data_IF_229588343738
#
_entry.id   IF_229588343738
#
_cell.length_a   1.000
_cell.length_b   1.000
_cell.length_c   1.000
_cell.angle_alpha   90.00
_cell.angle_beta   90.00
_cell.angle_gamma   90.00
#
_symmetry.space_group_name_H-M   'P 1'
#
loop_
_entity.id
_entity.type
_entity.pdbx_description
1 polymer ?
#
# COMPACT_ATOMS: atom_id res chain seq x y z
N UNK A 1 -11.61 10.86 -12.42
CA UNK A 1 -10.28 11.62 -12.14
C UNK A 1 -9.81 11.82 -13.13
N UNK A 2 -9.42 11.25 -14.22
CA UNK A 2 -8.89 11.70 -15.36
C UNK A 2 -9.80 13.04 -16.09
N UNK A 3 -11.05 13.19 -15.68
CA UNK A 3 -11.09 14.76 -15.84
C UNK A 3 -10.48 15.96 -15.46
N UNK A 4 -10.13 15.34 -13.71
CA UNK A 4 -9.48 16.35 -13.14
C UNK A 4 -7.89 16.59 -13.60
N UNK A 5 -7.73 15.33 -13.45
CA UNK A 5 -5.92 15.24 -14.01
C UNK A 5 -5.48 15.53 -15.37
N UNK A 6 -6.34 15.95 -16.53
CA UNK A 6 -6.74 16.44 -17.97
C UNK A 6 -6.78 17.63 -17.86
N UNK A 7 -7.36 18.77 -16.67
CA UNK A 7 -6.77 20.25 -16.02
C UNK A 7 -5.48 20.45 -15.62
N UNK A 8 -4.69 19.64 -15.00
CA UNK A 8 -3.48 19.82 -14.99
C UNK A 8 -2.14 18.91 -15.00
N UNK A 9 -2.33 17.85 -15.74
CA UNK A 9 -1.81 16.70 -15.86
C UNK A 9 -1.84 16.00 -17.01
N UNK A 10 -1.53 14.88 -17.55
CA UNK A 10 -1.65 13.78 -18.58
C UNK A 10 -3.03 12.86 -18.68
N UNK A 11 -3.54 13.10 -18.16
CA UNK A 11 -4.97 12.51 -18.00
C UNK A 11 -5.65 11.10 -17.44
N UNK A 12 -4.04 10.74 -16.99
CA UNK A 12 -3.70 8.99 -17.15
C UNK A 12 -4.17 8.38 -15.37
N UNK A 13 -4.20 9.09 -14.44
CA UNK A 13 -4.40 8.88 -13.60
C UNK A 13 -5.08 7.94 -12.71
N UNK A 14 -6.34 8.02 -13.36
CA UNK A 14 -7.32 7.10 -13.04
C UNK A 14 -7.11 5.64 -13.85
N UNK A 15 -6.72 5.84 -14.81
CA UNK A 15 -5.91 4.53 -15.11
C UNK A 15 -5.20 4.09 -14.72
N UNK A 16 -4.12 4.90 -14.11
CA UNK A 16 -2.97 4.41 -13.51
C UNK A 16 -3.48 3.63 -12.30
N UNK A 17 -4.09 4.11 -11.39
CA UNK A 17 -4.90 3.90 -10.25
C UNK A 17 -6.05 2.50 -10.00
N UNK A 18 -6.74 2.45 -11.20
CA UNK A 18 -7.60 1.49 -11.50
C UNK A 18 -6.40 0.28 -11.91
N UNK A 19 -5.18 -0.02 -12.38
CA UNK A 19 -4.45 -1.30 -12.70
C UNK A 19 -3.83 -1.26 -11.58
N UNK A 20 -3.25 -0.40 -10.26
CA UNK A 20 -2.85 -0.69 -9.68
C UNK A 20 -3.95 -1.63 -8.84
N UNK A 21 -5.16 -1.06 -8.12
CA UNK A 21 -6.06 -1.64 -7.64
C UNK A 21 -6.63 -3.10 -8.08
N UNK A 22 -6.24 -3.66 -9.57
CA UNK A 22 -6.58 -4.37 -9.76
C UNK A 22 -5.84 -5.40 -9.46
N UNK A 23 -4.37 -5.24 -9.67
CA UNK A 23 -3.09 -5.81 -9.14
C UNK A 23 -2.96 -6.07 -7.34
N UNK A 24 -3.55 -5.05 -6.69
CA UNK A 24 -3.60 -5.08 -5.28
C UNK A 24 -4.68 -6.11 -5.57
N UNK A 25 -5.98 -6.49 -5.66
CA UNK A 25 -6.88 -6.89 -5.38
C UNK A 25 -6.72 -8.56 -5.69
N UNK A 26 -5.78 -8.55 -6.89
CA UNK A 26 -5.47 -10.39 -7.28
C UNK A 26 -4.10 -10.81 -6.29
N UNK A 27 -3.25 -10.13 -5.47
CA UNK A 27 -2.48 -10.28 -5.08
C UNK A 27 -2.64 -10.59 -3.37
N UNK A 28 -3.81 -9.70 -2.93
CA UNK A 28 -4.27 -10.33 -1.98
C UNK A 28 -4.69 -11.45 -0.75
N UNK A 29 -5.49 -12.34 -2.15
CA UNK A 29 -5.69 -13.69 -1.56
C UNK A 29 -4.39 -14.70 -1.15
N UNK A 30 -3.43 -14.26 -1.04
CA UNK A 30 -2.17 -15.19 -1.59
C UNK A 30 -1.12 -14.23 -0.16
N UNK A 31 -1.66 -13.75 0.66
CA UNK A 31 -0.99 -12.41 1.61
C UNK A 31 -2.15 -12.98 2.66
N UNK A 32 -3.22 -13.74 2.77
CA UNK A 32 -3.95 -13.65 4.17
C UNK A 32 -3.58 -14.09 5.52
N UNK A 33 -2.52 -15.26 5.55
CA UNK A 33 -1.83 -15.61 6.55
C UNK A 33 -0.76 -14.97 6.88
N UNK A 34 -0.07 -13.79 6.64
CA UNK A 34 1.18 -13.10 6.73
C UNK A 34 0.55 -11.87 7.30
N UNK A 35 1.48 -11.63 7.87
CA UNK A 35 1.98 -10.54 9.01
C UNK A 35 1.72 -8.95 8.56
N UNK A 36 1.17 -8.37 9.50
CA UNK A 36 0.44 -6.75 8.16
C UNK A 36 2.09 -6.08 7.96
N UNK A 37 3.07 -6.22 8.08
CA UNK A 37 4.21 -5.78 7.75
C UNK A 37 4.25 -6.18 5.90
N UNK A 38 4.56 -7.31 6.36
CA UNK A 38 4.86 -8.55 5.06
C UNK A 38 3.44 -8.18 3.94
N UNK A 39 2.48 -7.96 4.16
CA UNK A 39 1.11 -7.28 3.37
C UNK A 39 1.40 -6.34 2.73
N UNK A 40 1.36 -4.93 4.11
CA UNK A 40 2.13 -4.05 2.87
C UNK A 40 3.14 -3.39 2.02
N UNK A 41 4.04 -4.20 2.38
CA UNK A 41 4.81 -4.43 2.16
C UNK A 41 4.99 -4.82 0.86
N UNK A 42 4.41 -6.09 0.30
CA UNK A 42 4.45 -6.68 -0.90
C UNK A 42 3.08 -6.18 -1.88
N UNK A 43 1.95 -5.53 -1.44
CA UNK A 43 1.19 -4.38 -2.19
C UNK A 43 2.14 -2.97 -2.24
N UNK A 44 2.59 -2.57 -2.11
CA UNK A 44 3.38 -1.67 -1.90
C UNK A 44 4.74 -2.15 -3.23
N UNK A 45 5.29 -3.02 -3.05
CA UNK A 45 6.05 -3.67 -4.18
C UNK A 45 5.34 -3.28 -5.52
N UNK A 46 4.07 -4.09 -5.49
CA UNK A 46 3.20 -4.49 -6.34
C UNK A 46 2.78 -2.95 -7.37
N UNK A 47 2.45 -2.22 -5.91
CA UNK A 47 2.24 -0.85 -7.00
C UNK A 47 3.38 -0.42 -7.74
N UNK A 48 4.50 -0.79 -7.13
CA UNK A 48 5.66 0.91 -7.55
C UNK A 48 5.95 -0.01 -8.77
N UNK A 49 5.17 -1.51 -9.43
CA UNK A 49 5.20 -1.87 -10.31
C UNK A 49 4.67 -2.17 -11.56
N UNK A 50 3.26 -1.75 -10.78
CA UNK A 50 2.14 -1.68 -11.69
C UNK A 50 1.30 -0.33 -12.30
N UNK A 51 1.64 0.83 -11.72
CA UNK A 51 1.23 2.17 -11.49
C UNK A 51 2.39 3.00 -12.05
N UNK A 52 2.22 3.41 -13.05
CA UNK A 52 2.62 4.37 -14.23
C UNK A 52 3.01 5.56 -13.67
N UNK A 53 3.85 6.66 -13.92
CA UNK A 53 4.37 7.83 -13.22
C UNK A 53 4.72 7.35 -11.74
N UNK A 54 4.37 8.54 -11.03
CA UNK A 54 4.90 9.17 -9.48
C UNK A 54 4.11 8.86 -9.35
N UNK A 55 3.27 8.32 -9.34
CA UNK A 55 1.73 7.66 -8.24
C UNK A 55 2.23 6.46 -7.74
N UNK A 56 3.20 5.46 -8.74
CA UNK A 56 3.47 4.09 -8.33
C UNK A 56 4.39 4.74 -7.29
N UNK A 57 5.55 4.82 -7.39
CA UNK A 57 6.79 5.20 -6.07
C UNK A 57 6.22 5.98 -5.01
N UNK A 58 5.00 6.63 -5.51
CA UNK A 58 4.36 7.63 -4.08
C UNK A 58 3.86 6.45 -2.80
N UNK A 59 2.71 5.88 -3.73
CA UNK A 59 2.04 4.78 -3.16
C UNK A 59 2.52 3.70 -2.42
N UNK A 60 3.70 3.53 -3.43
CA UNK A 60 4.41 1.83 -2.85
C UNK A 60 5.11 2.06 -1.65
N UNK A 61 5.74 3.18 -2.23
CA UNK A 61 6.80 3.92 -0.67
C UNK A 61 5.46 3.77 0.96
N UNK A 62 4.72 4.61 0.68
CA UNK A 62 4.00 4.86 1.26
C UNK A 62 3.22 3.56 2.41
N UNK A 63 2.99 3.07 1.12
CA UNK A 63 2.95 1.45 2.12
C UNK A 63 3.66 0.57 2.51
N UNK A 64 4.85 0.43 2.17
CA UNK A 64 6.07 0.09 2.58
C UNK A 64 6.33 1.03 4.14
N UNK A 65 6.20 2.02 4.30
CA UNK A 65 6.57 2.78 5.77
C UNK A 65 5.50 2.21 6.70
N UNK A 66 4.31 2.60 5.67
CA UNK A 66 3.11 2.01 6.99
C UNK A 66 3.33 0.65 7.69
N UNK A 67 3.63 -0.34 6.75
CA UNK A 67 4.00 -1.73 6.98
C UNK A 67 4.90 -1.51 8.59
N UNK A 68 5.95 -0.34 8.22
CA UNK A 68 6.71 -0.86 9.80
C UNK A 68 6.48 -0.12 10.96
N UNK A 69 5.85 0.61 10.60
CA UNK A 69 4.89 2.07 11.20
C UNK A 69 3.96 1.01 11.99
N UNK A 70 3.09 0.53 11.63
CA UNK A 70 1.99 -0.21 12.23
C UNK A 70 2.37 -1.99 12.94
N UNK A 71 3.47 -2.26 12.43
CA UNK A 71 4.03 -3.67 13.08
C UNK A 71 4.65 -2.81 14.53
N UNK A 72 5.75 -1.86 14.57
CA UNK A 72 5.89 -0.87 16.03
C UNK A 72 5.43 -0.67 16.62
N UNK A 73 3.64 -0.09 16.32
CA UNK A 73 2.88 0.04 17.35
C UNK A 73 2.13 -0.94 18.00
N UNK A 74 1.76 -2.19 16.77
CA UNK A 74 1.25 -3.68 17.37
C UNK A 74 2.52 -4.26 18.59
N UNK A 75 3.68 -4.04 18.50
CA UNK A 75 4.54 -5.17 19.28
C UNK A 75 4.50 -3.84 20.81
N UNK A 76 4.41 -2.49 20.55
CA UNK A 76 4.30 -1.47 21.83
C UNK A 76 3.00 -1.72 22.64
N UNK A 77 1.99 -2.14 21.93
CA UNK A 77 0.60 -2.56 22.37
C UNK A 77 0.53 -4.05 22.74
N UNK A 78 1.39 -4.99 22.56
CA UNK A 78 1.18 -6.33 22.95
C UNK A 78 2.25 -6.39 24.55
N UNK A 79 3.76 -5.40 24.30
CA UNK A 79 4.02 -5.24 25.75
C UNK A 79 3.58 -4.60 26.52
N UNK A 80 2.79 -3.14 26.21
CA UNK A 80 1.55 -3.03 27.38
C UNK A 80 0.40 -3.99 27.98
N UNK A 81 -0.01 -5.14 27.37
CA UNK A 81 -1.01 -6.11 27.56
C UNK A 81 -0.49 -7.17 28.53
N UNK A 82 1.18 -7.20 28.26
CA UNK A 82 1.48 -8.11 29.50
C UNK A 82 2.05 -7.28 30.55
N UNK A 83 2.54 -6.36 30.53
CA UNK A 83 2.80 -5.68 31.48
C UNK A 83 1.95 -5.28 32.70
N UNK A 84 0.24 -5.02 32.02
CA UNK A 84 -0.48 -4.82 33.49
C UNK A 84 -0.91 -5.77 33.50
N UNK A 85 -1.22 -7.07 33.50
CA UNK A 85 -1.57 -8.49 33.56
C UNK A 85 -0.01 -9.15 34.52
#
# INVERSE_FOLDING_TARGET
>A
MNALDDAGGDGDFGATMERGLKAMQAKLPSLQDKDIDTILKTIGITLVSTMGGTSGPLMGTLLMQMGGAVNAHLFVQALADVMVN
#
